data_IF_435815086509
#
_entry.id   IF_435815086509
#
_cell.length_a   1.000
_cell.length_b   1.000
_cell.length_c   1.000
_cell.angle_alpha   90.00
_cell.angle_beta   90.00
_cell.angle_gamma   90.00
#
_symmetry.space_group_name_H-M   'P 1'
#
loop_
_entity.id
_entity.type
_entity.pdbx_description
1 polymer ?
#
# COMPACT_ATOMS: atom_id res chain seq x y z
N UNK A 1 13.65 -6.26 64.17
CA UNK A 1 13.89 -4.55 63.41
C UNK A 1 13.44 -5.29 62.16
N UNK A 2 12.22 -5.38 61.51
CA UNK A 2 12.00 -5.31 60.36
C UNK A 2 12.13 -4.69 59.04
N UNK A 3 13.37 -5.33 58.39
CA UNK A 3 13.89 -4.18 57.17
C UNK A 3 12.58 -4.53 55.89
N UNK A 4 11.85 -4.03 55.89
CA UNK A 4 10.59 -3.86 54.81
C UNK A 4 11.19 -3.66 53.21
N UNK A 5 11.52 -5.00 52.82
CA UNK A 5 12.12 -4.76 51.16
C UNK A 5 11.11 -4.80 50.44
N UNK A 6 10.99 -3.45 49.31
CA UNK A 6 9.87 -3.05 48.46
C UNK A 6 10.83 -3.75 47.33
N UNK A 7 9.89 -4.78 46.97
CA UNK A 7 10.43 -4.98 45.44
C UNK A 7 9.16 -4.83 44.87
N UNK A 8 10.20 -3.55 44.00
CA UNK A 8 9.04 -2.45 42.71
C UNK A 8 9.60 -3.69 41.62
N UNK A 9 8.20 -3.85 41.36
CA UNK A 9 8.05 -5.05 39.91
C UNK A 9 7.93 -3.70 39.20
N UNK A 10 8.51 -3.68 38.76
CA UNK A 10 8.62 -2.69 37.13
C UNK A 10 7.88 -3.71 36.08
N UNK A 11 6.44 -3.74 35.80
CA UNK A 11 6.30 -4.27 34.98
C UNK A 11 6.41 -3.18 33.65
N UNK A 12 7.89 -3.92 32.93
CA UNK A 12 7.63 -3.41 31.75
C UNK A 12 6.83 -3.52 30.59
N UNK A 13 5.86 -3.07 30.07
CA UNK A 13 4.36 -3.59 29.48
C UNK A 13 5.15 -2.51 27.97
N UNK A 14 5.71 -3.86 27.39
CA UNK A 14 6.07 -4.15 26.14
C UNK A 14 4.55 -3.92 25.16
N UNK A 15 4.90 -1.98 24.66
CA UNK A 15 3.14 -1.97 24.03
C UNK A 15 4.31 -2.53 22.48
N UNK A 16 4.20 -3.70 22.01
CA UNK A 16 3.71 -4.41 20.51
C UNK A 16 3.32 -3.43 19.98
N UNK A 17 3.54 -2.11 19.56
CA UNK A 17 2.84 -1.76 17.72
C UNK A 17 2.94 -2.81 16.62
N UNK A 18 1.62 -3.22 16.56
CA UNK A 18 1.43 -4.31 15.68
C UNK A 18 1.38 -3.59 14.29
N UNK A 19 2.76 -3.20 13.68
CA UNK A 19 2.24 -2.73 12.15
C UNK A 19 2.11 -3.71 11.20
N UNK A 20 0.96 -3.80 11.50
CA UNK A 20 -0.24 -4.32 10.15
C UNK A 20 -0.37 -3.33 9.11
N UNK A 21 0.27 -3.55 7.86
CA UNK A 21 -0.25 -2.71 6.97
C UNK A 21 -1.91 -2.36 6.57
N UNK A 22 -2.81 -0.91 7.08
CA UNK A 22 -3.69 -0.86 7.40
C UNK A 22 -4.29 -1.43 5.80
N UNK A 23 -5.27 -2.62 6.04
CA UNK A 23 -5.80 -2.62 4.82
C UNK A 23 -7.06 -1.78 4.66
N UNK A 24 -7.14 -1.07 3.70
CA UNK A 24 -8.86 -0.95 2.90
C UNK A 24 -9.30 -1.50 1.86
N UNK A 25 -10.81 -1.57 1.36
CA UNK A 25 -11.57 -2.12 0.13
C UNK A 25 -11.44 -1.46 -0.93
N UNK A 26 -11.45 -1.77 -1.51
CA UNK A 26 -11.63 -1.15 -2.91
C UNK A 26 -12.56 0.45 -2.75
N UNK A 27 -13.62 -0.44 -2.44
CA UNK A 27 -14.50 1.05 -2.16
C UNK A 27 -14.01 1.99 -1.50
N UNK A 28 -13.62 1.47 -0.32
CA UNK A 28 -12.95 2.69 0.61
C UNK A 28 -12.20 3.21 -0.05
N UNK A 29 -11.37 2.87 -0.78
CA UNK A 29 -10.40 3.97 -1.68
C UNK A 29 -10.67 4.64 -2.63
N UNK A 30 -12.00 3.87 -3.03
CA UNK A 30 -12.57 4.81 -3.98
C UNK A 30 -12.96 6.46 -3.33
N UNK A 31 -13.87 5.88 -2.29
CA UNK A 31 -14.38 7.42 -1.28
C UNK A 31 -13.23 7.83 -0.66
N UNK A 32 -11.99 7.63 -0.60
CA UNK A 32 -10.63 8.28 -0.27
C UNK A 32 -10.09 9.62 -0.82
N UNK A 33 -10.58 8.76 -2.36
CA UNK A 33 -10.04 9.78 -3.61
C UNK A 33 -10.75 11.23 -3.71
N UNK A 34 -12.18 10.96 -3.34
CA UNK A 34 -13.19 12.18 -2.62
C UNK A 34 -11.97 12.87 -1.58
N UNK A 35 -11.35 12.44 -0.77
CA UNK A 35 -10.52 12.91 0.29
C UNK A 35 -9.13 13.29 0.21
N UNK A 36 -8.27 13.21 -1.37
CA UNK A 36 -6.76 13.33 -1.19
C UNK A 36 -6.27 12.36 -0.80
N UNK A 37 -6.76 11.11 -1.36
CA UNK A 37 -6.36 9.74 -0.97
C UNK A 37 -5.25 9.42 -2.00
N UNK A 38 -3.87 10.03 -2.05
CA UNK A 38 -2.82 9.43 -3.95
C UNK A 38 -3.13 7.70 -3.53
N UNK A 39 -3.70 6.83 -4.92
CA UNK A 39 -3.61 5.21 -5.19
C UNK A 39 -2.29 5.64 -6.19
N UNK A 40 -1.23 4.93 -5.97
CA UNK A 40 -0.27 4.14 -6.12
C UNK A 40 0.04 2.80 -7.11
N UNK A 41 -0.43 2.75 -7.99
CA UNK A 41 -0.92 1.10 -9.01
C UNK A 41 0.77 0.64 -9.02
N UNK A 42 1.08 -0.53 -8.58
CA UNK A 42 2.36 -1.21 -8.44
C UNK A 42 2.80 -2.00 -9.49
N UNK A 43 1.46 -2.34 -10.19
CA UNK A 43 1.18 -3.60 -11.32
C UNK A 43 2.55 -3.53 -12.33
N UNK A 44 2.43 -4.25 -13.10
CA UNK A 44 3.59 -4.29 -13.95
C UNK A 44 2.79 -4.16 -15.77
N UNK A 45 3.45 -2.94 -16.41
CA UNK A 45 3.24 -2.39 -17.61
C UNK A 45 1.53 -3.27 -18.18
N UNK A 46 2.49 -4.16 -18.64
CA UNK A 46 1.53 -5.39 -19.08
C UNK A 46 -0.03 -5.43 -18.66
N UNK A 47 -0.03 -5.63 -17.53
CA UNK A 47 -0.84 -5.78 -16.72
C UNK A 47 -2.01 -4.26 -16.54
N UNK A 48 -1.38 -3.20 -16.78
CA UNK A 48 -1.83 -1.92 -16.91
C UNK A 48 -2.33 -1.35 -18.62
N UNK A 49 -2.07 -2.48 -19.16
CA UNK A 49 -2.74 -2.34 -20.46
C UNK A 49 -3.92 -3.26 -20.74
N UNK A 50 -3.55 -4.41 -20.41
CA UNK A 50 -4.57 -5.01 -20.50
C UNK A 50 -5.96 -5.54 -19.66
N UNK A 51 -5.83 -4.65 -18.40
CA UNK A 51 -7.12 -4.20 -17.66
C UNK A 51 -7.52 -2.62 -17.44
N UNK A 52 -6.49 -2.15 -17.61
CA UNK A 52 -6.59 -0.33 -17.78
C UNK A 52 -6.14 -0.37 -15.80
N UNK A 53 -6.31 1.28 -15.69
CA UNK A 53 -5.51 1.41 -14.77
C UNK A 53 -7.21 2.68 -14.22
N UNK A 54 -7.15 2.61 -12.70
CA UNK A 54 -7.71 3.76 -11.93
C UNK A 54 -7.07 5.07 -12.40
N UNK A 55 -8.58 5.90 -12.61
CA UNK A 55 -7.99 7.64 -12.68
C UNK A 55 -7.30 8.08 -12.00
N UNK A 56 -6.16 9.20 -11.90
CA UNK A 56 -5.68 9.70 -11.53
C UNK A 56 -4.38 8.61 -10.73
N UNK A 57 -4.41 7.22 -10.71
CA UNK A 57 -3.70 6.71 -9.64
C UNK A 57 -2.22 6.96 -10.48
N UNK A 58 -1.01 6.88 -9.78
CA UNK A 58 0.18 6.93 -9.63
C UNK A 58 0.80 5.56 -10.31
N UNK A 59 1.35 5.51 -11.56
CA UNK A 59 1.83 4.51 -12.36
C UNK A 59 3.20 3.76 -11.71
N UNK A 60 3.40 2.81 -10.74
CA UNK A 60 4.96 2.95 -10.12
C UNK A 60 5.55 1.29 -10.45
N UNK A 61 6.02 0.96 -11.50
CA UNK A 61 6.45 -0.68 -12.05
C UNK A 61 7.14 -1.22 -10.51
N UNK A 62 6.47 -2.23 -9.84
CA UNK A 62 7.12 -2.56 -8.59
C UNK A 62 8.31 -3.56 -9.23
N UNK A 63 8.07 -4.52 -10.40
CA UNK A 63 8.84 -5.36 -10.52
C UNK A 63 9.53 -5.31 -12.41
N UNK A 64 11.29 -5.84 -12.09
CA UNK A 64 12.00 -5.76 -13.42
C UNK A 64 10.97 -7.30 -14.45
N UNK A 65 11.61 -7.25 -15.46
CA UNK A 65 11.56 -8.22 -16.26
C UNK A 65 11.57 -9.45 -15.55
N UNK A 66 12.91 -9.73 -15.02
CA UNK A 66 13.37 -10.65 -14.32
C UNK A 66 12.42 -11.35 -13.20
N UNK A 67 11.11 -10.45 -12.73
CA UNK A 67 10.54 -10.71 -11.61
C UNK A 67 11.51 -10.38 -10.31
N UNK A 68 11.87 -9.70 -9.94
CA UNK A 68 13.10 -8.91 -8.93
C UNK A 68 12.25 -7.70 -8.83
N UNK A 69 12.16 -7.10 -7.63
CA UNK A 69 12.19 -5.94 -7.08
C UNK A 69 13.36 -4.47 -7.93
N UNK A 70 12.54 -3.45 -8.66
CA UNK A 70 13.21 -3.37 -9.73
C UNK A 70 14.01 -2.07 -8.78
N UNK A 71 15.23 -1.84 -8.82
CA UNK A 71 16.06 -0.67 -8.53
C UNK A 71 15.71 0.50 -8.33
N UNK A 72 15.71 1.25 -7.43
CA UNK A 72 14.76 2.80 -7.24
C UNK A 72 13.37 2.69 -7.23
N UNK A 73 12.87 1.12 -7.12
CA UNK A 73 11.54 1.45 -6.73
C UNK A 73 10.72 2.20 -5.94
N UNK A 74 11.12 1.76 -4.64
CA UNK A 74 10.93 2.52 -3.22
C UNK A 74 11.55 4.01 -3.39
N UNK A 75 12.73 4.46 -4.04
CA UNK A 75 13.20 5.84 -4.19
C UNK A 75 11.94 6.61 -5.39
N UNK A 76 11.40 5.88 -6.15
CA UNK A 76 10.32 6.76 -6.87
C UNK A 76 9.14 6.70 -5.77
N UNK A 77 8.18 5.69 -5.89
CA UNK A 77 7.48 6.20 -4.47
C UNK A 77 7.46 7.30 -3.74
N UNK A 78 8.68 6.66 -2.59
CA UNK A 78 9.20 8.05 -1.72
C UNK A 78 8.93 9.87 -2.17
N UNK A 79 9.80 9.82 -3.88
CA UNK A 79 9.49 11.04 -4.02
C UNK A 79 8.50 11.57 -4.62
N UNK A 80 7.20 10.74 -5.36
CA UNK A 80 6.08 10.54 -5.17
C UNK A 80 5.27 11.18 -4.41
N UNK A 81 5.39 10.61 -3.18
CA UNK A 81 5.09 10.92 -1.81
C UNK A 81 5.17 12.21 -0.92
N UNK A 82 6.35 12.70 -2.09
CA UNK A 82 7.15 13.75 -0.72
C UNK A 82 7.77 13.57 0.69
N UNK A 83 8.27 14.88 1.28
CA UNK A 83 8.71 14.62 2.48
C UNK A 83 8.42 14.26 4.14
N UNK A 84 6.11 14.72 3.50
CA UNK A 84 5.40 14.54 4.53
C UNK A 84 5.05 12.79 4.89
N UNK A 85 5.41 12.72 5.90
CA UNK A 85 5.09 11.25 6.38
C UNK A 85 3.93 10.60 6.54
N UNK A 86 3.08 11.86 7.05
CA UNK A 86 1.52 11.45 7.17
C UNK A 86 0.45 11.40 5.86
N UNK A 87 0.92 11.73 5.08
CA UNK A 87 0.43 11.42 3.59
C UNK A 87 -0.71 10.59 3.50
N UNK A 88 -1.98 10.89 3.25
CA UNK A 88 -3.06 9.63 3.04
C UNK A 88 -2.77 9.18 1.76
N UNK A 89 -2.12 7.79 1.20
CA UNK A 89 -1.90 7.52 0.11
C UNK A 89 -2.31 5.68 0.75
N UNK A 90 -3.07 5.01 -0.63
CA UNK A 90 -3.03 3.50 -0.79
C UNK A 90 -2.18 3.01 -1.78
N UNK A 91 -1.71 1.62 -1.57
CA UNK A 91 -1.32 0.80 -2.65
C UNK A 91 -1.97 -0.01 -3.41
N UNK A 92 -2.01 -0.60 -4.58
CA UNK A 92 -2.53 -1.48 -5.13
C UNK A 92 -1.85 -2.05 -6.08
N UNK A 93 -2.14 -3.57 -6.31
CA UNK A 93 -1.41 -4.65 -7.16
C UNK A 93 -2.84 -5.56 -8.03
N UNK A 94 -2.01 -6.96 -8.11
CA UNK A 94 -3.29 -7.31 -9.07
C UNK A 94 -4.19 -7.95 -7.93
N UNK A 95 -3.60 -8.30 -6.36
CA UNK A 95 -4.43 -9.21 -5.51
C UNK A 95 -3.82 -9.38 -4.15
N UNK A 96 -3.23 -7.96 -4.04
CA UNK A 96 -2.74 -7.46 -2.35
C UNK A 96 -1.32 -7.43 -2.15
N UNK A 97 -0.58 -8.71 -2.51
CA UNK A 97 -0.12 -9.27 -1.94
C UNK A 97 1.51 -8.08 -2.21
N UNK A 98 1.94 -7.21 -3.73
CA UNK A 98 2.97 -7.00 -3.72
C UNK A 98 2.81 -5.34 -3.30
N UNK A 99 1.58 -5.16 -3.05
CA UNK A 99 0.82 -3.92 -2.57
C UNK A 99 1.38 -3.85 -0.93
N UNK A 100 1.02 -4.82 0.10
CA UNK A 100 0.97 -5.40 1.27
C UNK A 100 3.32 -5.05 1.71
N UNK A 101 3.41 -5.70 0.58
CA UNK A 101 4.59 -5.81 0.67
C UNK A 101 5.57 -4.50 0.74
N UNK A 102 4.53 -3.74 -0.21
CA UNK A 102 5.16 -2.21 -0.63
C UNK A 102 5.15 -1.40 0.53
N UNK A 103 3.38 -1.54 1.27
CA UNK A 103 3.58 -0.45 2.31
C UNK A 103 4.38 -1.22 3.50
N UNK A 104 4.56 -1.86 3.93
CA UNK A 104 5.58 -2.48 4.70
C UNK A 104 6.77 -1.53 5.09
N UNK A 105 7.78 -1.49 3.42
CA UNK A 105 8.74 -1.22 3.80
C UNK A 105 8.53 0.10 3.67
N UNK A 106 7.33 1.06 3.39
CA UNK A 106 7.29 2.31 3.33
C UNK A 106 7.31 2.52 4.97
N UNK A 107 6.60 1.70 5.77
CA UNK A 107 6.05 2.31 6.88
C UNK A 107 7.44 2.11 7.95
N UNK A 108 8.60 1.00 7.54
CA UNK A 108 9.46 1.02 7.68
C UNK A 108 10.54 2.42 7.65
N UNK A 109 10.45 3.06 6.76
CA UNK A 109 10.69 4.35 6.43
C UNK A 109 10.09 5.56 7.04
N UNK A 110 9.18 5.33 7.71
CA UNK A 110 8.35 6.27 8.65
C UNK A 110 7.28 6.57 7.97
N UNK A 111 6.62 6.35 6.90
CA UNK A 111 5.39 6.44 6.77
C UNK A 111 3.79 6.20 7.84
N UNK A 112 3.47 7.11 8.09
CA UNK A 112 2.33 6.94 9.39
C UNK A 112 0.98 6.20 8.54
N UNK A 113 0.63 6.75 7.47
CA UNK A 113 -0.96 6.73 6.58
C UNK A 113 -0.87 6.43 5.47
N UNK A 114 -0.37 5.23 5.14
CA UNK A 114 -0.03 4.31 3.99
C UNK A 114 -0.89 3.06 4.18
N UNK A 115 -2.27 2.70 3.40
CA UNK A 115 -2.92 1.41 3.30
C UNK A 115 -2.36 0.84 2.43
N UNK A 116 -2.78 -0.35 2.04
CA UNK A 116 -3.22 -1.59 1.15
C UNK A 116 -4.25 -1.48 0.86
N UNK A 117 -5.06 -1.58 -0.60
CA UNK A 117 -6.13 -2.12 -1.11
C UNK A 117 -5.59 -3.62 -1.07
N UNK A 118 -6.58 -4.37 -0.35
CA UNK A 118 -5.76 -5.76 0.32
C UNK A 118 -6.80 -6.66 -1.36
N UNK A 119 -7.29 -6.68 -1.52
CA UNK A 119 -8.19 -6.99 -2.38
C UNK A 119 -7.64 -7.04 -4.44
N UNK A 120 -6.50 -5.82 -4.10
CA UNK A 120 -6.32 -5.67 -5.34
C UNK A 120 -7.23 -5.12 -6.74
N UNK A 121 -6.30 -5.20 -8.03
CA UNK A 121 -7.27 -4.56 -8.96
C UNK A 121 -8.40 -6.08 -9.42
N UNK A 122 -7.59 -7.12 -9.91
CA UNK A 122 -8.57 -7.95 -9.62
C UNK A 122 -9.06 -9.11 -8.61
N UNK A 123 -8.61 -9.17 -7.94
CA UNK A 123 -8.81 -10.24 -6.31
C UNK A 123 -8.15 -11.60 -6.79
N UNK A 124 -8.03 -12.53 -5.59
CA UNK A 124 -7.28 -13.25 -5.73
C UNK A 124 -8.32 -14.99 -5.59
N UNK A 125 -9.56 -14.78 -6.42
CA UNK A 125 -10.38 -15.74 -6.88
C UNK A 125 -11.30 -16.18 -5.75
N UNK A 126 -11.16 -15.81 -4.52
CA UNK A 126 -11.80 -15.68 -3.06
C UNK A 126 -12.46 -14.15 -2.98
N UNK A 127 -11.90 -13.15 -3.27
CA UNK A 127 -12.48 -12.02 -3.02
C UNK A 127 -12.37 -10.75 -4.44
N UNK A 128 -12.86 -10.00 -4.27
CA UNK A 128 -13.69 -9.65 -5.48
C UNK A 128 -12.61 -7.99 -5.49
N UNK A 129 -11.81 -7.68 -6.35
CA UNK A 129 -11.02 -6.61 -6.62
C UNK A 129 -11.68 -5.55 -7.62
N UNK A 130 -10.87 -4.54 -7.43
CA UNK A 130 -11.31 -2.91 -7.77
C UNK A 130 -12.38 -3.11 -9.45
N UNK A 131 -12.14 -4.40 -10.51
CA UNK A 131 -12.79 -4.15 -11.73
C UNK A 131 -13.91 -5.45 -11.84
N UNK A 132 -13.49 -6.04 -11.02
CA UNK A 132 -14.56 -7.11 -10.53
C UNK A 132 -15.69 -6.40 -9.41
N UNK A 133 -15.84 -5.32 -8.95
CA UNK A 133 -17.19 -4.73 -8.29
C UNK A 133 -17.57 -3.59 -9.57
N UNK A 134 -16.82 -3.47 -10.40
CA UNK A 134 -17.10 -2.69 -12.16
C UNK A 134 -17.00 -1.24 -11.37
N UNK A 135 -15.88 -1.02 -10.68
CA UNK A 135 -15.02 0.60 -9.99
C UNK A 135 -14.35 0.86 -11.49
N UNK A 136 -14.83 2.48 -10.98
CA UNK A 136 -13.94 3.22 -12.40
C UNK A 136 -12.39 2.60 -12.83
N UNK A 137 -12.00 2.44 -13.99
CA UNK A 137 -10.82 2.15 -14.38
C UNK A 137 -10.74 3.21 -15.97
N UNK A 138 -9.79 3.37 -16.54
CA UNK A 138 -9.60 4.31 -17.59
C UNK A 138 -8.46 3.33 -18.26
N UNK A 139 -8.53 3.50 -20.22
CA UNK A 139 -7.50 2.69 -20.70
C UNK A 139 -5.90 3.50 -20.32
N UNK A 140 -5.23 2.45 -20.26
CA UNK A 140 -3.55 3.13 -19.99
C UNK A 140 -3.11 3.65 -21.57
N UNK A 141 -2.80 4.40 -21.33
CA UNK A 141 -1.78 4.98 -22.70
C UNK A 141 -0.65 5.40 -22.98
N UNK A 142 0.12 6.06 -22.23
CA UNK A 142 1.56 7.00 -22.48
C UNK A 142 2.27 5.69 -21.65
N UNK A 143 1.97 5.46 -20.32
CA UNK A 143 2.91 5.30 -19.18
C UNK A 143 3.20 3.59 -19.71
N UNK A 144 1.97 3.11 -20.48
CA UNK A 144 1.62 1.84 -20.96
C UNK A 144 2.92 1.46 -21.92
N UNK A 145 3.18 2.12 -22.70
CA UNK A 145 4.24 2.23 -23.79
C UNK A 145 5.65 2.04 -23.43
#
# INVERSE_FOLDING_TARGET
MLKNLIIIFFVYFIFTINLFAKDISPIGALEGLNNNLIIIDVRNKEEWSETGVIPDAKLIQMLSTARTIRKGYIEEIINTLGANKDIKAAIICHSGGRSSATVSILEEKGYTNISNISEGMVGDGKTTGWITRGLPVVKCTKECK
#
